data_IF_379760707072
#
_entry.id   IF_379760707072
#
_cell.length_a   1.000
_cell.length_b   1.000
_cell.length_c   1.000
_cell.angle_alpha   90.00
_cell.angle_beta   90.00
_cell.angle_gamma   90.00
#
_symmetry.space_group_name_H-M   'P 1'
#
loop_
_entity.id
_entity.type
_entity.pdbx_description
1 polymer ?
#
# COMPACT_ATOMS: atom_id res chain seq x y z
N UNK A 1 49.97 49.67 0.09
CA UNK A 1 49.47 48.46 0.90
C UNK A 1 49.66 47.08 0.39
N UNK A 2 50.55 46.43 0.23
CA UNK A 2 51.31 45.87 0.96
C UNK A 2 50.66 45.52 2.41
N UNK A 3 50.16 44.10 2.93
CA UNK A 3 51.07 42.79 2.90
C UNK A 3 50.21 41.54 3.03
N UNK A 4 50.99 40.28 2.79
CA UNK A 4 52.10 39.66 1.99
C UNK A 4 51.78 38.13 1.62
N UNK A 5 52.34 37.39 0.55
CA UNK A 5 53.62 36.68 0.60
C UNK A 5 53.87 35.27 1.26
N UNK A 6 53.39 34.69 0.89
CA UNK A 6 54.45 33.07 0.83
C UNK A 6 54.24 32.28 1.84
N UNK A 7 54.69 30.79 2.00
CA UNK A 7 55.43 30.13 1.04
C UNK A 7 55.09 28.13 1.97
N UNK A 8 54.57 27.28 0.43
CA UNK A 8 55.58 26.32 -0.06
C UNK A 8 55.78 25.29 0.41
N UNK A 9 56.30 24.03 -0.10
CA UNK A 9 56.51 22.64 0.32
C UNK A 9 55.88 22.10 1.58
N UNK A 10 56.03 20.50 1.88
CA UNK A 10 56.71 19.56 0.53
C UNK A 10 55.10 18.05 1.13
N UNK A 11 54.65 17.74 -0.28
CA UNK A 11 55.38 16.83 -1.13
C UNK A 11 55.05 15.09 -0.04
N UNK A 12 54.31 14.11 -0.88
CA UNK A 12 54.46 12.55 -0.92
C UNK A 12 54.39 11.98 0.38
N UNK A 13 54.10 10.51 0.57
CA UNK A 13 53.56 9.62 -0.26
C UNK A 13 52.31 8.86 -0.15
N UNK A 14 51.28 8.62 -0.74
CA UNK A 14 52.01 7.51 -2.27
C UNK A 14 50.97 6.04 -2.21
N UNK A 15 50.52 5.82 -3.41
CA UNK A 15 49.79 4.76 -3.77
C UNK A 15 49.50 3.22 -2.96
N UNK A 16 48.24 2.37 -3.86
CA UNK A 16 47.70 1.34 -4.12
C UNK A 16 46.59 1.08 -3.53
N UNK A 17 45.69 0.64 -4.64
CA UNK A 17 45.39 -0.76 -5.39
C UNK A 17 44.24 -1.57 -4.45
N UNK A 18 43.79 -1.87 -4.95
CA UNK A 18 43.07 -2.90 -6.10
C UNK A 18 41.60 -3.12 -6.08
N UNK A 19 40.81 -3.54 -6.94
CA UNK A 19 40.17 -3.92 -8.06
C UNK A 19 39.58 -5.40 -7.04
N UNK A 20 38.26 -5.21 -7.54
CA UNK A 20 37.40 -6.65 -7.63
C UNK A 20 37.04 -7.39 -6.55
N UNK A 21 35.31 -7.97 -7.11
CA UNK A 21 35.45 -9.48 -6.17
C UNK A 21 34.20 -9.60 -5.01
N UNK A 22 32.82 -9.62 -4.74
CA UNK A 22 32.26 -10.25 -4.89
C UNK A 22 32.19 -11.81 -3.73
N UNK A 23 31.21 -12.20 -3.19
CA UNK A 23 31.10 -13.15 -2.30
C UNK A 23 31.71 -13.08 -0.93
N UNK A 24 30.92 -12.54 0.24
CA UNK A 24 31.01 -13.20 1.65
C UNK A 24 30.31 -14.90 1.23
N UNK A 25 30.88 -16.03 1.75
CA UNK A 25 31.23 -15.99 3.26
C UNK A 25 32.63 -16.94 2.93
N UNK A 26 33.35 -16.62 4.56
CA UNK A 26 33.99 -17.60 4.99
C UNK A 26 33.42 -18.08 6.70
N UNK A 27 32.33 -18.75 6.45
CA UNK A 27 32.14 -19.58 7.91
C UNK A 27 33.47 -20.81 8.23
N UNK A 28 35.01 -20.71 8.45
CA UNK A 28 35.79 -21.34 8.57
C UNK A 28 36.43 -21.04 10.00
N UNK A 29 36.42 -21.98 10.77
CA UNK A 29 37.26 -21.98 11.91
C UNK A 29 36.52 -23.25 13.24
N UNK A 30 37.51 -24.31 13.71
CA UNK A 30 38.45 -25.02 12.84
C UNK A 30 38.35 -26.54 13.39
N UNK A 31 39.29 -27.52 12.83
CA UNK A 31 39.12 -28.73 13.00
C UNK A 31 39.86 -29.26 14.14
N UNK A 32 39.79 -30.38 14.96
CA UNK A 32 41.25 -30.79 14.69
C UNK A 32 40.49 -32.19 14.98
N UNK A 33 41.56 -32.82 14.04
CA UNK A 33 42.03 -34.31 13.88
C UNK A 33 41.86 -35.72 14.10
N UNK A 34 42.11 -36.59 12.97
CA UNK A 34 42.48 -37.89 12.82
C UNK A 34 42.24 -38.82 12.62
N UNK A 35 41.67 -39.85 12.05
CA UNK A 35 42.33 -40.98 11.48
C UNK A 35 42.26 -41.46 9.81
N UNK A 36 43.40 -41.62 9.51
CA UNK A 36 43.66 -42.11 7.88
C UNK A 36 43.09 -43.94 7.83
N UNK A 37 42.04 -43.81 6.67
CA UNK A 37 42.01 -44.87 5.53
C UNK A 37 41.21 -44.44 4.88
N UNK A 38 40.87 -44.46 3.24
CA UNK A 38 42.06 -45.17 3.21
C UNK A 38 41.03 -46.33 1.59
N UNK A 39 41.34 -46.42 0.60
CA UNK A 39 40.72 -47.11 -0.35
C UNK A 39 39.01 -47.06 -0.93
N UNK A 40 39.26 -47.56 -1.73
CA UNK A 40 37.71 -47.96 -3.18
C UNK A 40 37.03 -46.92 -3.41
N UNK A 41 37.45 -46.06 -4.93
CA UNK A 41 36.68 -45.90 -5.83
C UNK A 41 35.82 -47.60 -6.13
N UNK A 42 34.54 -47.48 -5.58
CA UNK A 42 33.86 -48.47 -6.06
C UNK A 42 32.39 -47.71 -6.94
N UNK A 43 31.62 -48.14 -7.95
CA UNK A 43 30.82 -47.97 -8.67
C UNK A 43 29.49 -48.23 -8.09
N UNK A 44 29.13 -46.40 -7.74
CA UNK A 44 27.62 -46.67 -7.02
C UNK A 44 27.08 -46.02 -8.53
N UNK A 45 26.23 -46.66 -8.61
CA UNK A 45 25.06 -46.71 -10.36
C UNK A 45 24.29 -45.35 -9.68
N UNK A 46 24.29 -44.74 -10.82
CA UNK A 46 22.86 -44.24 -11.41
C UNK A 46 22.22 -44.50 -10.68
N UNK A 47 21.11 -43.55 -9.24
CA UNK A 47 20.07 -43.63 -8.81
C UNK A 47 19.89 -42.32 -8.74
N UNK A 48 18.92 -41.88 -9.62
CA UNK A 48 17.94 -41.07 -9.86
C UNK A 48 16.77 -41.15 -8.90
N UNK A 49 17.18 -41.23 -7.46
CA UNK A 49 16.68 -40.92 -7.12
C UNK A 49 15.93 -39.52 -6.42
N UNK A 50 14.80 -38.67 -6.66
CA UNK A 50 14.27 -37.76 -7.02
C UNK A 50 14.16 -37.06 -5.54
N UNK A 51 15.66 -36.77 -4.79
CA UNK A 51 15.49 -36.79 -3.31
C UNK A 51 14.31 -35.12 -3.78
N UNK A 52 13.13 -35.74 -2.59
CA UNK A 52 11.90 -34.73 -2.75
C UNK A 52 12.61 -33.57 -1.41
N UNK A 53 12.06 -32.28 -1.78
CA UNK A 53 12.65 -31.23 -0.84
C UNK A 53 11.41 -31.36 0.23
N UNK A 54 11.93 -31.73 1.60
CA UNK A 54 11.00 -31.21 2.52
C UNK A 54 10.33 -29.72 2.65
N UNK A 55 9.49 -29.16 2.12
CA UNK A 55 9.20 -28.00 1.73
C UNK A 55 7.40 -27.98 2.87
N UNK A 56 7.65 -26.58 4.15
CA UNK A 56 6.74 -26.07 4.87
C UNK A 56 5.49 -26.01 3.91
N UNK A 57 5.24 -25.05 3.04
CA UNK A 57 4.52 -25.21 1.81
C UNK A 57 4.45 -25.74 0.55
N UNK A 58 3.82 -26.63 0.15
CA UNK A 58 4.34 -26.44 -1.28
C UNK A 58 3.70 -25.85 -2.07
N UNK A 59 4.34 -25.06 -3.76
CA UNK A 59 3.24 -24.27 -4.24
C UNK A 59 2.30 -23.15 -3.85
N UNK A 60 3.51 -21.90 -2.85
CA UNK A 60 2.89 -20.69 -2.38
C UNK A 60 1.97 -19.52 -3.61
N UNK A 61 0.54 -20.28 -3.49
CA UNK A 61 0.30 -18.70 -4.12
C UNK A 61 -0.35 -17.63 -3.91
N UNK A 62 0.34 -16.80 -4.87
CA UNK A 62 -0.79 -15.23 -4.46
C UNK A 62 -1.66 -15.09 -4.24
N UNK A 63 -2.19 -14.57 -2.86
CA UNK A 63 -3.57 -14.09 -3.28
C UNK A 63 -4.11 -12.37 -3.23
N UNK A 64 -3.20 -12.21 -3.80
CA UNK A 64 -3.43 -10.16 -4.41
C UNK A 64 -3.55 -10.89 -6.00
N UNK A 65 -4.74 -9.58 -6.38
CA UNK A 65 -5.18 -9.33 -7.42
C UNK A 65 -3.82 -8.42 -8.75
N UNK A 66 -3.60 -8.89 -9.69
CA UNK A 66 -2.57 -8.44 -10.26
C UNK A 66 -3.62 -7.59 -11.39
N UNK A 67 -4.57 -7.73 -11.43
CA UNK A 67 -5.43 -7.16 -12.56
C UNK A 67 -6.72 -6.47 -12.39
N UNK A 68 -7.45 -5.54 -12.25
CA UNK A 68 -8.47 -5.40 -12.42
C UNK A 68 -10.31 -5.84 -12.80
N UNK A 69 -10.87 -7.14 -11.80
CA UNK A 69 -11.88 -7.15 -12.44
C UNK A 69 -12.92 -6.68 -13.13
N UNK A 70 -12.93 -6.24 -13.69
CA UNK A 70 -13.48 -5.03 -14.38
C UNK A 70 -13.56 -4.61 -15.61
N UNK A 71 -14.61 -4.88 -17.16
CA UNK A 71 -14.45 -4.74 -18.20
C UNK A 71 -14.13 -3.58 -19.00
N UNK A 72 -14.39 -2.61 -17.67
CA UNK A 72 -14.15 -0.77 -18.25
C UNK A 72 -13.37 -0.70 -18.95
N UNK A 73 -13.27 0.09 -20.14
CA UNK A 73 -11.76 0.36 -20.78
C UNK A 73 -11.14 1.05 -20.11
N UNK A 74 -11.48 2.62 -20.20
CA UNK A 74 -11.04 3.63 -19.40
C UNK A 74 -10.16 3.29 -18.40
N UNK A 75 -10.44 2.03 -17.19
CA UNK A 75 -10.33 1.66 -16.33
C UNK A 75 -8.93 0.38 -16.38
N UNK A 76 -9.02 0.26 -17.54
CA UNK A 76 -7.94 -0.75 -18.11
C UNK A 76 -6.68 0.01 -18.91
N UNK A 77 -6.89 1.04 -19.60
CA UNK A 77 -6.43 2.37 -20.00
C UNK A 77 -5.09 3.03 -19.14
N UNK A 78 -6.23 3.08 -18.11
CA UNK A 78 -5.53 3.89 -16.68
C UNK A 78 -4.28 2.88 -16.13
N UNK A 79 -4.94 1.57 -16.13
CA UNK A 79 -3.98 0.54 -15.39
C UNK A 79 -2.73 0.24 -16.42
N UNK A 80 -2.68 0.69 -17.53
CA UNK A 80 -1.15 0.22 -18.55
C UNK A 80 -0.70 1.14 -18.10
N UNK A 81 -1.34 2.74 -18.42
CA UNK A 81 -0.30 4.02 -17.75
C UNK A 81 0.26 3.81 -16.62
N UNK A 82 -0.75 3.29 -15.04
CA UNK A 82 0.08 3.75 -13.94
C UNK A 82 1.19 1.70 -13.88
N UNK A 83 0.75 0.86 -14.84
CA UNK A 83 1.65 0.17 -14.89
C UNK A 83 2.93 0.33 -15.80
N UNK A 84 2.92 0.94 -16.66
CA UNK A 84 4.50 1.56 -17.07
C UNK A 84 5.14 2.36 -15.76
N UNK A 85 4.29 3.41 -15.64
CA UNK A 85 5.14 4.20 -14.61
C UNK A 85 5.70 3.55 -13.25
N UNK A 86 4.80 2.19 -12.51
CA UNK A 86 5.35 1.49 -11.32
C UNK A 86 6.25 0.35 -11.84
N UNK A 87 6.35 0.62 -13.20
CA UNK A 87 7.84 0.05 -13.62
C UNK A 87 9.19 0.69 -14.24
N UNK A 88 8.77 1.83 -14.47
CA UNK A 88 9.61 2.95 -15.23
C UNK A 88 10.14 3.88 -13.77
N UNK A 89 9.34 4.20 -13.43
CA UNK A 89 9.48 4.79 -12.14
C UNK A 89 9.61 4.22 -10.57
N UNK A 90 10.91 4.56 -10.06
CA UNK A 90 10.92 4.20 -8.90
C UNK A 90 10.00 4.09 -7.25
N UNK A 91 9.66 5.48 -7.98
CA UNK A 91 8.56 5.93 -6.72
C UNK A 91 7.69 5.10 -6.53
N UNK A 92 7.68 4.80 -5.09
CA UNK A 92 6.37 4.05 -4.27
C UNK A 92 4.96 4.50 -4.49
N UNK A 93 4.69 5.31 -4.54
CA UNK A 93 3.78 6.41 -5.32
C UNK A 93 2.95 5.68 -6.00
N UNK A 94 3.35 5.29 -7.22
CA UNK A 94 2.77 4.66 -8.17
C UNK A 94 2.68 3.19 -8.14
N UNK A 95 3.33 2.27 -7.81
CA UNK A 95 3.08 1.21 -7.61
C UNK A 95 1.81 1.11 -6.42
N UNK A 96 1.67 1.95 -5.10
CA UNK A 96 0.49 2.22 -4.37
C UNK A 96 -0.65 2.53 -5.24
N UNK A 97 -0.24 3.40 -5.86
CA UNK A 97 -1.55 3.92 -6.84
C UNK A 97 -1.91 2.08 -8.07
N UNK A 98 -1.89 2.39 -8.47
CA UNK A 98 -1.43 0.99 -9.69
C UNK A 98 -2.49 -0.10 -8.93
N UNK A 99 -2.18 -0.74 -7.07
CA UNK A 99 -2.48 -1.45 -6.02
C UNK A 99 -3.78 -1.34 -5.76
N UNK A 100 -4.17 -0.19 -5.82
CA UNK A 100 -5.61 0.62 -5.41
C UNK A 100 -6.40 0.48 -6.83
N UNK A 101 -6.00 0.84 -7.87
CA UNK A 101 -6.94 0.35 -9.27
C UNK A 101 -7.30 -0.88 -9.30
N UNK A 102 -6.50 -1.85 -8.77
CA UNK A 102 -7.29 -3.50 -9.02
C UNK A 102 -7.94 -3.30 -7.67
N UNK A 103 -8.43 -2.56 -6.74
CA UNK A 103 -9.50 -2.99 -5.67
C UNK A 103 -10.48 -3.09 -6.32
N UNK A 104 -11.30 -4.00 -5.46
CA UNK A 104 -12.75 -3.66 -5.48
C UNK A 104 -13.38 -2.35 -4.86
N UNK A 105 -14.72 -2.34 -5.50
CA UNK A 105 -15.65 -1.08 -5.09
C UNK A 105 -15.90 -1.30 -3.60
N UNK A 106 -15.63 -2.10 -2.54
CA UNK A 106 -15.92 -2.04 -1.27
C UNK A 106 -14.36 -1.71 -0.42
N UNK A 107 -13.62 -1.81 -1.06
CA UNK A 107 -12.23 -1.65 -0.63
C UNK A 107 -11.53 -0.30 -1.56
N UNK A 108 -12.40 0.42 -2.57
CA UNK A 108 -12.55 1.58 -2.91
C UNK A 108 -13.55 2.29 -1.93
N UNK A 109 -13.75 2.66 -0.75
CA UNK A 109 -14.82 3.46 -0.19
C UNK A 109 -15.09 4.76 -0.40
N UNK A 110 -16.12 5.11 -0.48
CA UNK A 110 -16.13 7.18 -1.61
C UNK A 110 -15.23 8.07 -0.35
N UNK A 111 -14.99 9.15 -0.48
CA UNK A 111 -14.48 9.86 0.53
C UNK A 111 -15.11 11.19 0.22
N UNK A 112 -15.62 11.99 1.48
CA UNK A 112 -16.39 13.32 1.63
C UNK A 112 -15.36 14.62 0.96
N UNK A 113 -15.62 15.71 0.63
CA UNK A 113 -14.95 16.84 0.81
C UNK A 113 -14.97 17.04 2.04
N UNK A 114 -15.43 16.97 3.15
CA UNK A 114 -15.08 17.03 4.29
C UNK A 114 -13.74 16.48 5.08
N UNK A 115 -13.58 15.19 4.75
CA UNK A 115 -12.65 14.46 4.39
C UNK A 115 -11.01 14.72 3.69
N UNK A 116 -11.31 15.60 2.88
CA UNK A 116 -10.09 16.00 1.93
C UNK A 116 -10.04 17.60 3.01
N UNK A 117 -10.46 18.47 3.34
CA UNK A 117 -10.44 19.52 4.07
C UNK A 117 -9.65 19.04 5.37
N UNK A 118 -9.94 18.32 6.49
CA UNK A 118 -8.89 17.90 7.11
C UNK A 118 -7.82 17.23 7.00
N UNK A 119 -7.52 17.25 5.74
CA UNK A 119 -6.15 16.39 5.45
C UNK A 119 -5.49 17.45 4.33
N UNK A 120 -6.03 18.33 4.45
CA UNK A 120 -5.45 19.29 3.36
C UNK A 120 -3.74 19.46 3.78
N UNK A 121 -2.75 19.62 3.28
CA UNK A 121 -1.87 20.39 3.65
C UNK A 121 -1.20 21.47 1.97
N UNK A 122 -0.77 22.51 2.41
CA UNK A 122 -0.77 23.64 1.66
C UNK A 122 0.39 23.28 0.61
N UNK A 123 -0.23 23.55 -0.45
CA UNK A 123 0.69 23.41 -1.60
C UNK A 123 0.65 21.95 -2.13
N UNK A 124 -0.07 21.17 -1.77
CA UNK A 124 -0.30 19.70 -2.62
C UNK A 124 -1.58 19.41 -2.36
N UNK A 125 -1.63 18.25 -3.76
CA UNK A 125 -2.93 18.16 -4.76
C UNK A 125 -3.25 16.41 -4.04
N UNK A 126 -4.48 16.47 -3.32
CA UNK A 126 -5.09 15.36 -3.03
C UNK A 126 -5.37 14.77 -3.76
N UNK A 127 -4.79 13.07 -3.50
CA UNK A 127 -5.33 11.93 -4.65
C UNK A 127 -6.01 10.79 -3.85
N UNK A 128 -7.08 10.69 -4.42
CA UNK A 128 -8.09 9.67 -3.94
C UNK A 128 -8.69 9.10 -5.30
N UNK A 129 -8.18 7.24 -4.86
CA UNK A 129 -8.39 6.55 -6.20
C UNK A 129 -9.73 6.06 -5.29
N UNK A 130 -10.66 6.41 -6.02
CA UNK A 130 -12.16 6.58 -5.53
C UNK A 130 -13.23 7.35 -5.96
N UNK A 131 -14.36 7.53 -5.66
CA UNK A 131 -15.06 8.30 -5.17
C UNK A 131 -14.97 9.60 -4.59
N UNK A 132 -15.23 10.69 -4.75
CA UNK A 132 -15.38 11.90 -4.35
C UNK A 132 -16.78 12.14 -4.06
N UNK A 133 -17.26 12.23 -2.83
CA UNK A 133 -18.99 12.82 -2.38
C UNK A 133 -18.72 13.99 -1.64
N UNK A 134 -19.94 15.07 -1.94
CA UNK A 134 -20.25 16.23 -1.33
C UNK A 134 -20.44 16.12 0.09
N UNK A 135 -20.40 17.27 0.96
CA UNK A 135 -20.76 17.05 2.37
C UNK A 135 -21.27 18.56 2.73
N UNK A 136 -22.62 18.45 2.67
CA UNK A 136 -23.86 20.06 3.27
C UNK A 136 -23.19 20.27 4.43
N UNK A 137 -22.55 19.58 5.31
CA UNK A 137 -22.51 20.18 6.49
C UNK A 137 -21.11 20.89 6.76
N UNK A 138 -20.41 20.76 5.98
CA UNK A 138 -19.26 21.91 5.39
C UNK A 138 -19.79 23.08 4.72
N UNK A 139 -19.66 24.47 5.18
CA UNK A 139 -20.48 25.52 4.79
C UNK A 139 -19.36 25.92 3.63
N UNK A 140 -18.24 26.63 3.84
CA UNK A 140 -17.09 26.75 3.27
C UNK A 140 -15.86 25.97 2.76
N UNK A 141 -15.70 25.92 1.62
CA UNK A 141 -14.14 25.16 1.45
C UNK A 141 -13.28 26.08 0.96
N UNK A 142 -12.22 25.53 1.39
CA UNK A 142 -11.11 26.15 1.29
C UNK A 142 -10.16 25.55 -0.65
N UNK A 143 -9.73 26.49 -1.16
CA UNK A 143 -9.26 26.25 -2.44
C UNK A 143 -8.31 24.69 -2.31
N UNK A 144 -8.55 23.83 -2.46
CA UNK A 144 -7.91 22.62 -3.00
C UNK A 144 -7.86 22.11 -4.06
N UNK A 145 -6.60 21.66 -4.46
CA UNK A 145 -6.52 20.81 -5.89
C UNK A 145 -6.60 18.82 -5.61
N UNK A 146 -7.88 18.51 -6.22
CA UNK A 146 -7.79 16.96 -6.12
C UNK A 146 -8.04 16.57 -7.14
N UNK A 147 -7.48 15.19 -7.15
CA UNK A 147 -7.33 14.12 -8.50
C UNK A 147 -7.99 12.74 -7.90
N UNK A 148 -8.86 12.49 -8.81
CA UNK A 148 -9.82 10.96 -8.22
C UNK A 148 -10.74 10.70 -9.48
N UNK A 149 -10.71 9.01 -9.57
CA UNK A 149 -11.30 8.08 -10.36
C UNK A 149 -12.61 9.05 -10.79
N UNK A 150 -13.74 9.29 -9.84
CA UNK A 150 -14.85 10.29 -10.16
C UNK A 150 -15.32 11.56 -9.13
N UNK A 151 -16.07 12.07 -9.52
CA UNK A 151 -16.76 12.99 -8.62
C UNK A 151 -18.26 13.13 -8.42
N UNK A 152 -18.77 13.51 -7.28
CA UNK A 152 -20.28 13.65 -7.37
C UNK A 152 -20.62 15.01 -8.21
N UNK A 153 -21.99 15.61 -9.14
CA UNK A 153 -22.20 16.49 -9.77
C UNK A 153 -22.11 17.85 -8.70
N UNK A 154 -22.25 17.60 -7.56
CA UNK A 154 -22.54 18.47 -7.10
C UNK A 154 -21.09 18.97 -5.79
N UNK A 155 -20.14 17.74 -5.69
CA UNK A 155 -18.90 18.03 -5.23
C UNK A 155 -17.67 18.84 -6.18
N UNK A 156 -18.03 18.51 -7.44
CA UNK A 156 -17.33 19.18 -8.32
C UNK A 156 -17.76 20.51 -8.89
N UNK A 157 -18.75 21.03 -8.57
CA UNK A 157 -19.57 22.22 -8.62
C UNK A 157 -18.64 22.94 -7.45
N UNK A 158 -18.74 22.88 -6.34
CA UNK A 158 -18.73 22.91 -4.90
C UNK A 158 -17.02 23.60 -5.04
N UNK A 159 -16.27 22.27 -5.40
CA UNK A 159 -15.05 22.02 -5.67
C UNK A 159 -14.37 23.72 -6.66
N UNK A 160 -15.13 23.80 -7.70
CA UNK A 160 -14.96 25.19 -8.47
C UNK A 160 -15.48 26.16 -8.54
N UNK A 161 -17.05 26.09 -7.88
CA UNK A 161 -17.24 27.51 -6.88
C UNK A 161 -16.12 28.08 -5.83
N UNK A 162 -15.28 26.90 -5.62
CA UNK A 162 -14.19 28.02 -4.33
C UNK A 162 -12.99 27.91 -4.61
N UNK A 163 -12.84 28.31 -6.30
CA UNK A 163 -11.91 28.06 -7.27
C UNK A 163 -10.86 27.07 -6.92
N UNK A 164 -10.83 25.82 -6.59
CA UNK A 164 -9.92 24.73 -6.57
C UNK A 164 -10.16 24.16 -7.98
N UNK A 165 -9.04 23.26 -8.08
CA UNK A 165 -8.83 22.54 -9.28
C UNK A 165 -9.69 20.79 -9.08
N UNK A 166 -10.26 19.94 -10.34
CA UNK A 166 -10.81 19.04 -10.08
C UNK A 166 -9.69 17.87 -11.73
N UNK A 167 -8.99 17.18 -11.15
CA UNK A 167 -7.98 16.46 -12.15
C UNK A 167 -8.66 14.95 -12.45
N UNK A 168 -8.42 14.61 -13.20
CA UNK A 168 -8.04 12.89 -13.89
C UNK A 168 -6.83 12.49 -13.39
N UNK A 169 -6.46 11.31 -12.98
CA UNK A 169 -5.78 10.61 -12.33
C UNK A 169 -4.39 10.58 -14.03
N UNK A 170 -4.93 10.25 -14.96
CA UNK A 170 -4.20 10.78 -16.49
C UNK A 170 -3.12 12.16 -16.32
N UNK A 171 -4.06 13.21 -16.10
CA UNK A 171 -3.72 14.58 -15.70
C UNK A 171 -3.02 14.70 -14.79
N UNK A 172 -2.96 13.85 -13.49
CA UNK A 172 -2.02 13.99 -12.39
C UNK A 172 -0.99 13.17 -12.88
N UNK A 173 -0.58 12.21 -13.50
CA UNK A 173 0.59 11.55 -13.92
C UNK A 173 1.31 12.39 -14.94
N UNK A 174 0.75 13.57 -15.74
CA UNK A 174 1.20 14.28 -16.69
C UNK A 174 1.83 15.55 -15.59
N UNK A 175 0.99 15.96 -14.91
CA UNK A 175 1.59 16.79 -13.25
C UNK A 175 3.02 16.52 -12.88
N UNK A 176 2.54 15.32 -12.54
CA UNK A 176 3.41 14.42 -11.82
C UNK A 176 3.78 13.03 -11.29
N UNK A 177 4.81 13.08 -12.40
CA UNK A 177 4.78 11.06 -12.54
C UNK A 177 5.27 10.54 -11.94
N UNK A 178 6.69 11.26 -10.69
CA UNK A 178 6.46 10.86 -9.61
C UNK A 178 5.74 10.34 -8.12
N UNK A 179 5.03 11.27 -8.09
CA UNK A 179 3.80 12.02 -7.78
C UNK A 179 4.38 12.72 -6.25
N UNK A 180 5.47 13.66 -6.69
CA UNK A 180 5.71 14.60 -6.01
C UNK A 180 4.60 15.96 -5.69
N UNK A 181 5.06 16.33 -4.33
CA UNK A 181 3.94 17.13 -3.83
C UNK A 181 1.81 16.14 -3.83
N UNK A 182 2.12 15.05 -3.65
CA UNK A 182 0.95 14.29 -3.77
C UNK A 182 0.48 14.23 -2.46
N UNK A 183 -0.67 13.70 -1.66
CA UNK A 183 -1.38 13.41 -0.67
C UNK A 183 -2.38 12.39 -0.83
N UNK A 184 -2.10 11.18 -0.84
CA UNK A 184 -2.94 9.95 -1.06
C UNK A 184 -3.32 8.93 -0.19
N UNK A 185 -5.17 9.80 -0.08
CA UNK A 185 -5.91 9.38 0.75
C UNK A 185 -7.19 8.32 0.34
N UNK A 186 -7.38 7.70 1.64
CA UNK A 186 -8.14 6.61 1.69
C UNK A 186 -9.60 6.51 2.45
N UNK A 187 -11.07 6.36 1.88
CA UNK A 187 -12.35 6.61 2.72
C UNK A 187 -12.01 5.57 3.78
N UNK A 188 -12.95 5.81 4.70
CA UNK A 188 -13.15 4.86 6.15
C UNK A 188 -13.34 3.64 5.27
N UNK A 189 -12.86 2.08 5.38
CA UNK A 189 -13.31 0.96 5.02
C UNK A 189 -14.28 0.58 5.82
N UNK A 190 -13.93 0.46 7.13
CA UNK A 190 -14.69 0.22 8.02
C UNK A 190 -16.15 -0.15 8.40
N UNK A 191 -16.65 1.50 7.76
CA UNK A 191 -17.66 2.06 8.60
C UNK A 191 -18.88 1.69 8.26
N UNK A 192 -18.78 0.60 7.09
CA UNK A 192 -19.89 -0.16 6.20
C UNK A 192 -20.50 -0.91 7.27
N UNK A 193 -22.17 -0.92 7.24
CA UNK A 193 -23.16 -1.64 7.82
C UNK A 193 -22.48 -3.28 7.99
N UNK A 194 -22.18 -3.85 6.96
CA UNK A 194 -21.90 -4.98 7.00
C UNK A 194 -20.88 -5.17 8.04
N UNK A 195 -20.09 -4.29 8.45
CA UNK A 195 -18.33 -4.74 8.95
C UNK A 195 -19.14 -4.76 10.61
N UNK A 196 -19.85 -3.79 10.98
CA UNK A 196 -20.69 -4.00 12.53
C UNK A 196 -21.36 -5.44 12.62
N UNK A 197 -21.29 -6.29 11.24
CA UNK A 197 -21.72 -7.57 12.12
C UNK A 197 -20.80 -8.66 11.70
N UNK A 198 -19.57 -8.12 11.73
CA UNK A 198 -18.53 -9.10 11.69
C UNK A 198 -17.79 -8.87 13.26
N UNK A 199 -16.83 -9.80 12.95
CA UNK A 199 -15.85 -10.06 14.44
C UNK A 199 -16.75 -10.90 15.78
N UNK A 200 -16.10 -11.48 17.01
CA UNK A 200 -16.71 -12.52 17.72
C UNK A 200 -17.61 -12.63 18.37
N UNK A 201 -18.44 -13.23 18.74
CA UNK A 201 -19.20 -13.45 19.49
C UNK A 201 -20.25 -11.93 19.65
N UNK A 202 -21.57 -12.31 20.77
CA UNK A 202 -22.56 -11.68 21.12
C UNK A 202 -22.00 -10.15 22.06
N UNK A 203 -21.24 -10.35 22.76
CA UNK A 203 -20.36 -9.89 23.62
C UNK A 203 -19.44 -8.94 23.77
N UNK A 204 -18.96 -8.32 21.82
CA UNK A 204 -17.97 -7.67 21.87
C UNK A 204 -18.80 -6.15 20.78
N UNK A 205 -19.81 -5.51 21.15
CA UNK A 205 -20.34 -4.75 20.63
C UNK A 205 -21.25 -5.05 19.07
N UNK A 206 -21.24 -6.39 18.89
CA UNK A 206 -21.05 -6.58 17.56
C UNK A 206 -22.98 -6.45 17.29
N UNK A 207 -23.15 -5.66 16.00
CA UNK A 207 -24.60 -5.55 15.55
C UNK A 207 -25.24 -7.13 15.18
N UNK A 208 -26.36 -7.67 16.20
CA UNK A 208 -27.08 -8.88 15.63
C UNK A 208 -27.37 -8.58 14.22
N UNK A 209 -28.07 -9.59 13.47
CA UNK A 209 -28.94 -10.13 12.30
C UNK A 209 -30.36 -9.93 12.97
N UNK A 210 -31.17 -8.95 13.09
CA UNK A 210 -32.94 -9.40 13.26
C UNK A 210 -33.07 -8.55 12.19
N UNK A 211 -34.08 -9.05 12.08
CA UNK A 211 -35.67 -8.49 11.20
C UNK A 211 -35.72 -6.98 11.12
N UNK A 212 -36.33 -6.71 12.78
CA UNK A 212 -36.44 -5.07 12.66
C UNK A 212 -36.05 -4.76 14.35
N UNK A 213 -35.71 -3.59 14.20
CA UNK A 213 -35.71 -3.08 15.68
C UNK A 213 -36.94 -3.13 16.82
N UNK A 214 -36.88 -3.28 17.74
CA UNK A 214 -38.47 -2.79 18.79
C UNK A 214 -37.49 -3.61 20.27
N UNK A 215 -38.91 -3.90 21.00
CA UNK A 215 -38.84 -4.48 22.38
C UNK A 215 -38.52 -5.83 22.06
N UNK A 216 -39.58 -6.39 20.91
CA UNK A 216 -39.50 -7.56 21.40
C UNK A 216 -38.73 -8.78 19.93
N UNK A 217 -37.59 -7.48 20.07
CA UNK A 217 -36.80 -8.67 18.76
C UNK A 217 -35.49 -8.42 19.22
N UNK A 218 -34.97 -9.43 19.63
CA UNK A 218 -33.29 -9.70 20.46
C UNK A 218 -33.15 -8.82 21.83
N UNK A 219 -34.42 -8.66 22.91
CA UNK A 219 -33.52 -7.87 24.14
C UNK A 219 -34.06 -8.27 25.25
N UNK A 220 -34.52 -9.63 25.50
CA UNK A 220 -34.98 -10.86 26.39
C UNK A 220 -33.59 -10.87 27.05
N UNK A 221 -33.40 -12.69 27.02
CA UNK A 221 -32.57 -13.58 27.78
C UNK A 221 -31.28 -12.96 27.17
N UNK A 222 -30.27 -13.34 28.09
CA UNK A 222 -28.84 -12.40 27.77
C UNK A 222 -28.26 -10.81 26.91
N UNK A 223 -29.57 -9.87 27.51
CA UNK A 223 -28.98 -9.07 27.47
C UNK A 223 -29.36 -7.66 27.98
N UNK A 224 -30.10 -8.48 29.44
CA UNK A 224 -30.06 -7.86 30.80
C UNK A 224 -30.38 -8.66 31.81
N UNK A 225 -29.84 -8.23 33.11
CA UNK A 225 -29.46 -9.12 34.27
C UNK A 225 -30.26 -9.76 34.61
N UNK A 226 -31.55 -8.81 34.53
CA UNK A 226 -33.09 -9.18 35.13
C UNK A 226 -33.72 -10.52 34.02
N UNK A 227 -33.04 -11.22 33.51
CA UNK A 227 -33.19 -12.17 32.67
C UNK A 227 -32.33 -13.42 32.60
N UNK A 228 -32.20 -13.73 33.25
CA UNK A 228 -31.91 -15.05 33.67
C UNK A 228 -29.85 -14.46 33.47
N UNK A 229 -29.25 -13.95 32.24
CA UNK A 229 -27.90 -13.16 32.39
C UNK A 229 -28.01 -11.90 31.43
N UNK A 230 -26.49 -11.42 31.53
CA UNK A 230 -25.91 -10.73 30.16
C UNK A 230 -25.19 -10.71 29.40
N UNK A 231 -24.48 -10.30 28.83
CA UNK A 231 -24.09 -10.71 27.68
C UNK A 231 -23.36 -9.08 27.25
#
# INVERSE_FOLDING_TARGET
MSADNNNFYWLTLSNRIAYYRRSSPPDTAAPPNKRQSGVLISAILFLDGVFGIDLKNHHVKNSNRSAPKSDNVYLALLVKLYRFLARRTDANFNKVVLKRLFMSRVNRPPVTVSRLVKNNKEGKTIVVVGRVTDDSRLLDLPKISVAALNFSKTAKARILKAGGEVLTLDQLALRAPTGANTILIRGAKNSRESVKHFGFGPHKNKKPFVRSKGRKFEKARGKRSSRGFKV
#
